data_IF_004553957626
#
_entry.id   IF_004553957626
#
_cell.length_a   1.000
_cell.length_b   1.000
_cell.length_c   1.000
_cell.angle_alpha   90.00
_cell.angle_beta   90.00
_cell.angle_gamma   90.00
#
_symmetry.space_group_name_H-M   'P 1'
#
loop_
_entity.id
_entity.type
_entity.pdbx_description
1 polymer ?
#
# COMPACT_ATOMS: atom_id res chain seq x y z
N UNK A 1 6.19 20.73 -2.97
CA UNK A 1 5.28 19.74 -2.91
C UNK A 1 5.53 18.52 -1.73
N UNK A 2 5.14 18.66 -0.18
CA UNK A 2 5.88 17.86 0.42
C UNK A 2 5.14 16.66 0.74
N UNK A 3 5.06 15.31 -0.54
CA UNK A 3 4.58 14.42 0.50
C UNK A 3 5.20 14.28 1.63
N UNK A 4 4.49 13.51 2.69
CA UNK A 4 4.79 13.40 3.12
C UNK A 4 5.43 12.23 3.51
N UNK A 5 6.82 12.04 3.79
CA UNK A 5 7.73 10.79 3.71
C UNK A 5 7.21 9.71 4.38
N UNK A 6 6.25 9.21 3.96
CA UNK A 6 5.21 7.73 4.87
C UNK A 6 6.55 7.02 4.88
N UNK A 7 6.63 6.76 6.16
CA UNK A 7 7.89 5.94 6.76
C UNK A 7 6.98 4.50 5.93
N UNK A 8 7.01 4.31 4.98
CA UNK A 8 6.38 2.93 4.46
C UNK A 8 7.31 1.56 4.76
N UNK A 9 8.55 1.59 5.25
CA UNK A 9 9.04 0.50 5.68
C UNK A 9 8.94 -0.31 6.96
N UNK A 10 7.77 0.48 8.07
CA UNK A 10 7.10 0.17 9.58
C UNK A 10 5.37 -0.26 9.45
N UNK A 11 5.00 -0.21 7.87
CA UNK A 11 3.73 -0.51 7.87
C UNK A 11 3.57 -2.00 7.37
N UNK A 12 4.46 -3.23 7.42
CA UNK A 12 4.34 -4.32 7.01
C UNK A 12 2.91 -4.88 8.38
N UNK A 13 1.94 -5.36 7.80
CA UNK A 13 0.69 -6.26 8.23
C UNK A 13 -0.44 -5.11 8.21
N UNK A 14 -0.36 -3.47 7.94
CA UNK A 14 -1.34 -2.79 7.67
C UNK A 14 -2.52 -3.04 6.77
N UNK A 15 -3.55 -2.66 6.66
CA UNK A 15 -4.38 -2.92 6.17
C UNK A 15 -4.59 -1.94 4.90
N UNK A 16 -4.52 -2.24 3.99
CA UNK A 16 -4.86 -1.11 2.84
C UNK A 16 -6.30 -0.99 2.10
N UNK A 17 -7.12 -0.15 2.30
CA UNK A 17 -8.38 0.29 2.07
C UNK A 17 -8.35 1.40 0.25
N UNK A 18 -8.92 1.11 -0.46
CA UNK A 18 -9.31 1.95 -1.53
C UNK A 18 -10.24 3.46 -0.78
N UNK A 19 -10.68 4.38 -2.32
CA UNK A 19 -11.11 5.37 -1.54
C UNK A 19 -12.14 5.61 -1.29
N UNK A 20 -13.00 4.62 -1.31
CA UNK A 20 -14.41 4.02 -1.06
C UNK A 20 -14.12 2.90 0.65
N UNK A 21 -13.06 3.23 0.98
CA UNK A 21 -12.98 2.32 2.45
C UNK A 21 -13.18 0.51 1.81
N UNK A 22 -13.28 0.12 1.08
CA UNK A 22 -13.22 -1.23 0.62
C UNK A 22 -11.71 -2.15 0.79
N UNK A 23 -11.66 -2.97 1.39
CA UNK A 23 -10.14 -3.07 1.74
C UNK A 23 -9.72 -4.18 0.28
N UNK A 24 -8.44 -3.69 -0.17
CA UNK A 24 -7.82 -4.33 -0.91
C UNK A 24 -6.77 -5.26 -0.62
N UNK A 25 -6.35 -5.40 0.60
CA UNK A 25 -5.37 -6.10 1.06
C UNK A 25 -4.25 -5.85 2.44
N UNK A 26 -3.91 -6.36 2.65
CA UNK A 26 -2.70 -6.74 3.59
C UNK A 26 -1.14 -6.38 3.46
N UNK A 27 -0.58 -5.27 4.18
CA UNK A 27 0.68 -5.37 3.42
C UNK A 27 1.71 -6.70 3.42
N UNK A 28 2.31 -7.08 2.84
CA UNK A 28 3.96 -7.72 3.20
C UNK A 28 4.74 -6.99 3.22
N UNK A 29 5.38 -6.34 2.51
CA UNK A 29 6.45 -5.56 2.73
C UNK A 29 6.64 -4.18 1.99
N UNK A 30 7.71 -3.14 1.87
CA UNK A 30 8.08 -2.30 1.35
C UNK A 30 8.79 -2.99 0.01
N UNK A 31 8.62 -1.86 -1.34
CA UNK A 31 8.94 -2.03 -2.34
C UNK A 31 9.86 -0.77 -2.88
N UNK A 32 10.97 -1.00 -3.55
CA UNK A 32 12.08 -0.04 -3.83
C UNK A 32 12.57 -0.22 -5.66
N UNK A 33 11.17 0.24 -6.10
CA UNK A 33 11.43 0.06 -7.65
C UNK A 33 12.18 0.93 -8.13
N UNK A 34 12.14 2.49 -7.52
CA UNK A 34 12.94 3.73 -8.05
C UNK A 34 14.48 3.79 -7.89
N UNK A 35 14.92 3.24 -6.29
CA UNK A 35 15.63 3.57 -5.45
C UNK A 35 15.94 2.58 -3.98
N UNK A 36 17.43 1.93 -4.19
CA UNK A 36 17.81 0.95 -3.11
C UNK A 36 16.98 1.35 -1.80
N UNK A 37 17.10 2.31 -1.32
CA UNK A 37 17.29 2.54 -0.21
C UNK A 37 15.30 3.95 0.52
N UNK A 38 15.21 3.89 -0.45
CA UNK A 38 13.65 5.08 -0.78
C UNK A 38 12.33 3.75 -1.05
N UNK A 39 11.68 3.49 -0.16
CA UNK A 39 10.49 2.73 -0.34
C UNK A 39 9.49 3.59 -1.05
N UNK A 40 9.32 3.23 -2.62
CA UNK A 40 8.11 3.90 -3.69
C UNK A 40 6.94 3.10 -3.68
N UNK A 41 6.94 2.09 -3.07
CA UNK A 41 5.74 1.18 -3.05
C UNK A 41 5.17 0.02 -2.45
N UNK A 42 4.41 -0.12 -2.23
CA UNK A 42 3.41 -1.52 -0.91
C UNK A 42 3.44 -2.90 -1.91
N UNK A 43 4.30 -4.00 -1.78
CA UNK A 43 3.59 -5.20 -2.04
C UNK A 43 2.27 -5.93 -1.07
N UNK A 44 1.21 -6.03 -1.62
CA UNK A 44 0.14 -6.09 -0.77
C UNK A 44 -0.42 -7.54 -1.40
N UNK A 45 -1.24 -8.41 -0.40
CA UNK A 45 -1.68 -9.43 -0.37
C UNK A 45 -3.11 -9.49 -0.83
N UNK A 46 -4.04 -9.48 -1.57
CA UNK A 46 -5.32 -9.42 -1.85
C UNK A 46 -5.99 -10.83 -0.72
N UNK A 47 -6.08 -10.71 0.12
CA UNK A 47 -7.42 -11.38 0.96
C UNK A 47 -6.29 -12.69 1.66
N UNK A 48 -6.28 -13.79 2.05
CA UNK A 48 -6.11 -14.15 3.06
C UNK A 48 -5.58 -15.69 2.62
N UNK A 49 -6.47 -16.05 1.26
CA UNK A 49 -6.61 -17.37 0.51
C UNK A 49 -5.40 -17.23 -0.90
N UNK A 50 -5.77 -15.31 -1.70
CA UNK A 50 -5.32 -15.27 -2.86
C UNK A 50 -3.82 -15.54 -2.46
N UNK A 51 -2.74 -16.21 -3.98
CA UNK A 51 -2.11 -15.72 -3.93
C UNK A 51 -1.54 -14.60 -5.31
N UNK A 52 -2.52 -13.71 -5.29
CA UNK A 52 -2.68 -12.54 -5.98
C UNK A 52 -1.53 -11.30 -5.03
N UNK A 53 -0.73 -10.76 -5.37
CA UNK A 53 -0.02 -9.89 -4.81
C UNK A 53 -0.32 -8.81 -5.76
N UNK A 54 -0.56 -7.09 -4.99
CA UNK A 54 -0.58 -6.20 -5.47
C UNK A 54 0.21 -4.86 -5.50
N UNK A 55 0.89 -4.31 -6.50
CA UNK A 55 1.52 -2.92 -6.00
C UNK A 55 1.24 -2.00 -5.58
N UNK A 56 1.15 -1.14 -4.37
CA UNK A 56 0.37 -0.13 -4.37
C UNK A 56 1.22 1.05 -4.38
N UNK A 57 1.20 1.85 -5.33
CA UNK A 57 2.31 3.20 -5.41
C UNK A 57 2.39 4.42 -4.08
N UNK A 58 3.23 4.66 -3.42
CA UNK A 58 3.31 6.11 -2.78
C UNK A 58 2.89 6.70 -2.88
N UNK A 59 2.66 7.01 -4.48
CA UNK A 59 2.12 8.45 -5.14
C UNK A 59 0.07 8.40 -4.48
N UNK A 60 0.06 6.82 -4.57
CA UNK A 60 -1.55 6.33 -4.50
C UNK A 60 -1.94 6.76 -3.04
N UNK A 61 -1.21 6.88 -2.03
CA UNK A 61 -1.52 6.61 -0.48
C UNK A 61 -1.85 8.15 0.19
N UNK A 62 -3.09 8.02 0.32
CA UNK A 62 -3.58 9.31 0.70
C UNK A 62 -2.97 9.85 2.09
N UNK A 63 -3.48 8.84 3.19
CA UNK A 63 -2.98 8.40 4.59
C UNK A 63 -2.79 7.23 4.99
N UNK A 64 -1.96 7.42 5.96
CA UNK A 64 -1.46 6.41 6.58
C UNK A 64 -1.93 6.22 8.38
N UNK A 65 -2.87 5.61 8.75
CA UNK A 65 -3.07 6.31 10.15
C UNK A 65 -2.35 4.70 10.80
N UNK A 66 -1.67 4.96 11.84
CA UNK A 66 -0.39 4.43 12.75
C UNK A 66 -1.41 3.58 13.82
N UNK A 67 -2.44 4.22 14.42
CA UNK A 67 -3.20 3.69 15.55
C UNK A 67 -3.92 2.63 15.16
N UNK A 68 -5.20 2.34 13.79
CA UNK A 68 -5.63 1.66 13.59
C UNK A 68 -4.84 0.50 12.88
N UNK A 69 -3.48 0.95 12.41
CA UNK A 69 -2.84 0.29 11.06
C UNK A 69 -3.59 -0.15 9.82
N UNK A 70 -3.93 1.20 9.72
CA UNK A 70 -4.86 1.20 8.37
C UNK A 70 -4.43 2.52 7.07
N UNK A 71 -4.05 1.73 5.91
CA UNK A 71 -3.44 2.69 4.53
C UNK A 71 -4.79 3.11 3.76
N UNK A 72 -5.10 4.35 3.99
CA UNK A 72 -6.20 5.09 2.61
C UNK A 72 -5.63 4.97 1.40
N UNK A 73 -6.23 5.05 0.22
CA UNK A 73 -5.89 5.47 -1.09
C UNK A 73 -6.74 6.30 -1.39
N UNK A 74 -5.97 7.04 -2.34
CA UNK A 74 -6.56 7.93 -3.12
C UNK A 74 -7.32 7.23 -4.23
N UNK A 75 -7.17 6.18 -4.90
CA UNK A 75 -7.42 5.51 -5.93
C UNK A 75 -8.74 4.23 -5.41
N UNK A 76 -9.27 3.43 -6.56
CA UNK A 76 -10.51 2.74 -6.26
C UNK A 76 -9.33 1.50 -6.50
N UNK A 77 -9.74 -0.03 -5.28
CA UNK A 77 -8.85 -1.29 -5.62
C UNK A 77 -8.78 -1.47 -7.54
N UNK A 78 -9.79 -1.31 -8.40
CA UNK A 78 -9.75 -1.86 -9.42
C UNK A 78 -8.11 -0.99 -10.12
N UNK A 79 -8.00 0.03 -10.32
CA UNK A 79 -6.77 0.96 -9.98
C UNK A 79 -5.17 0.21 -9.51
N UNK A 80 -5.97 -0.53 -8.44
CA UNK A 80 -4.22 -0.94 -8.28
C UNK A 80 -3.79 -1.95 -8.85
N UNK A 81 -2.51 -2.04 -9.33
CA UNK A 81 -1.62 -2.99 -10.85
C UNK A 81 -1.96 -4.54 -9.80
N UNK A 82 -1.88 -5.38 -10.27
CA UNK A 82 -1.67 -6.66 -9.74
C UNK A 82 0.01 -7.12 -9.94
N UNK A 83 0.82 -7.43 -9.44
CA UNK A 83 2.08 -7.47 -8.72
C UNK A 83 2.57 -9.17 -9.08
N UNK A 84 2.70 -9.71 -10.63
CA UNK A 84 2.74 -10.81 -10.98
C UNK A 84 1.97 -12.08 -10.31
#
# INVERSE_FOLDING_TARGET
MSAIAHDLSRTTGYLVADRRGRIVGRVEGPMYGTAPDVPDALAVRAGWLSRSRRLVRAETIQQIDGETGVIGLSVDRESVRRFL
#
